data_IF_174253952768
#
_entry.id   IF_174253952768
#
_cell.length_a   1.000
_cell.length_b   1.000
_cell.length_c   1.000
_cell.angle_alpha   90.00
_cell.angle_beta   90.00
_cell.angle_gamma   90.00
#
_symmetry.space_group_name_H-M   'P 1'
#
loop_
_entity.id
_entity.type
_entity.pdbx_description
1 polymer ?
#
# COMPACT_ATOMS: atom_id res chain seq x y z
N UNK A 1 -71.18 56.21 22.14
CA UNK A 1 -69.91 56.40 22.03
C UNK A 1 -69.08 55.83 23.74
N UNK A 2 -67.81 55.22 23.56
CA UNK A 2 -66.80 54.25 24.40
C UNK A 2 -67.60 53.09 25.16
N UNK A 3 -67.44 52.21 24.52
CA UNK A 3 -67.40 50.35 25.01
C UNK A 3 -66.19 50.03 25.76
N UNK A 4 -66.45 49.79 27.04
CA UNK A 4 -65.02 49.14 27.52
C UNK A 4 -65.66 48.28 28.42
N UNK A 5 -65.11 47.08 28.74
CA UNK A 5 -64.59 45.46 29.30
C UNK A 5 -65.85 45.00 29.21
N UNK A 6 -65.70 43.09 28.74
CA UNK A 6 -64.79 42.69 29.80
C UNK A 6 -64.78 41.07 29.26
N UNK A 7 -63.59 40.46 29.66
CA UNK A 7 -63.60 38.78 29.55
C UNK A 7 -64.03 37.89 29.04
N UNK A 8 -63.77 36.61 28.75
CA UNK A 8 -62.77 35.86 28.70
C UNK A 8 -62.89 34.64 27.96
N UNK A 9 -61.46 33.74 27.35
CA UNK A 9 -61.88 32.54 26.98
C UNK A 9 -59.78 32.71 26.64
N UNK A 10 -58.94 31.58 28.02
CA UNK A 10 -57.88 31.48 28.05
C UNK A 10 -57.94 29.86 27.56
N UNK A 11 -56.61 29.18 26.95
CA UNK A 11 -56.51 28.22 26.81
C UNK A 11 -54.71 28.48 26.84
N UNK A 12 -53.85 28.58 27.61
CA UNK A 12 -52.75 28.47 27.63
C UNK A 12 -52.82 26.81 27.02
N UNK A 13 -51.87 26.62 25.78
CA UNK A 13 -51.57 25.48 25.61
C UNK A 13 -49.61 25.68 25.93
N UNK A 14 -49.74 24.44 26.74
CA UNK A 14 -48.59 24.40 27.54
C UNK A 14 -47.68 23.35 27.01
N UNK A 15 -46.93 23.15 25.70
CA UNK A 15 -45.82 23.08 24.75
C UNK A 15 -45.00 22.69 25.75
N UNK A 16 -45.02 21.24 26.06
CA UNK A 16 -44.07 20.34 26.78
C UNK A 16 -43.38 19.85 25.41
N UNK A 17 -42.41 20.80 25.14
CA UNK A 17 -41.70 20.24 23.94
C UNK A 17 -40.58 18.76 24.90
N UNK A 18 -41.22 17.51 24.25
CA UNK A 18 -39.82 16.42 24.47
C UNK A 18 -38.59 16.93 24.35
N UNK A 19 -37.81 16.99 25.46
CA UNK A 19 -36.32 17.51 25.43
C UNK A 19 -35.37 15.88 25.16
N UNK A 20 -35.51 15.39 23.63
CA UNK A 20 -34.99 14.72 23.28
C UNK A 20 -33.52 14.75 23.64
N UNK A 21 -32.97 14.11 24.35
CA UNK A 21 -31.49 13.06 24.79
C UNK A 21 -31.18 12.84 23.62
N UNK A 22 -30.07 13.75 22.60
CA UNK A 22 -29.87 13.63 21.80
C UNK A 22 -28.58 12.33 22.30
N UNK A 23 -28.58 11.30 22.54
CA UNK A 23 -27.42 10.28 23.01
C UNK A 23 -27.04 10.32 21.38
N UNK A 24 -25.56 10.95 21.26
CA UNK A 24 -24.68 10.97 20.03
C UNK A 24 -24.09 9.55 20.03
N UNK A 25 -24.11 8.86 18.80
CA UNK A 25 -23.51 7.49 18.71
C UNK A 25 -22.06 8.08 19.62
N UNK A 26 -21.98 6.80 20.63
CA UNK A 26 -20.25 6.68 20.89
C UNK A 26 -19.55 6.56 20.08
N UNK A 27 -18.48 7.75 20.12
CA UNK A 27 -17.41 7.45 18.28
C UNK A 27 -16.67 6.18 18.86
N UNK A 28 -16.39 5.02 18.46
CA UNK A 28 -15.35 4.00 18.40
C UNK A 28 -13.87 4.74 18.12
N UNK A 29 -13.15 4.65 19.16
CA UNK A 29 -11.74 5.32 19.48
C UNK A 29 -10.89 4.29 18.65
N UNK A 30 -10.62 4.25 16.83
CA UNK A 30 -10.03 3.26 16.76
C UNK A 30 -8.65 3.19 17.21
N UNK A 31 -7.90 4.50 17.77
CA UNK A 31 -7.11 4.72 17.88
C UNK A 31 -6.35 4.42 19.44
N UNK A 32 -7.67 4.24 20.15
CA UNK A 32 -7.37 3.36 21.76
C UNK A 32 -7.56 1.69 21.11
N UNK A 33 -8.58 1.42 20.61
CA UNK A 33 -8.66 0.20 19.68
C UNK A 33 -7.57 -0.50 19.38
N UNK A 34 -6.74 -0.17 18.55
CA UNK A 34 -5.61 -0.68 17.67
C UNK A 34 -4.48 -0.35 18.25
N UNK A 35 -4.20 0.58 19.30
CA UNK A 35 -2.62 0.95 20.04
C UNK A 35 -1.57 -0.65 20.36
N UNK A 36 -2.07 -1.17 20.98
CA UNK A 36 -1.84 -2.82 21.21
C UNK A 36 -1.29 -3.42 20.47
N UNK A 37 -2.10 -3.48 19.38
CA UNK A 37 -1.60 -4.04 18.11
C UNK A 37 -0.27 -3.30 17.62
N UNK A 38 -0.72 -2.12 17.04
CA UNK A 38 0.24 -1.32 16.29
C UNK A 38 1.46 -1.36 17.41
N UNK A 39 1.87 -1.01 18.28
CA UNK A 39 3.07 -0.21 19.03
C UNK A 39 3.75 -2.10 18.96
N UNK A 40 2.63 -3.35 19.24
CA UNK A 40 3.72 -4.43 19.05
C UNK A 40 4.58 -4.85 17.85
N UNK A 41 3.68 -4.50 16.88
CA UNK A 41 4.36 -4.50 15.32
C UNK A 41 5.11 -3.79 15.01
N UNK A 42 5.03 -2.37 15.39
CA UNK A 42 6.01 -1.29 15.23
C UNK A 42 7.23 -1.70 15.63
N UNK A 43 7.01 -2.29 17.07
CA UNK A 43 8.73 -2.78 17.89
C UNK A 43 9.27 -3.81 17.35
N UNK A 44 8.64 -4.41 16.86
CA UNK A 44 9.49 -5.49 15.99
C UNK A 44 9.54 -5.51 14.95
N UNK A 45 9.09 -4.25 14.02
CA UNK A 45 9.55 -3.94 12.84
C UNK A 45 10.60 -2.43 12.86
N UNK A 46 10.66 -1.94 13.67
CA UNK A 46 11.89 -1.86 14.59
C UNK A 46 13.35 -2.19 14.17
N UNK A 47 13.62 -3.54 14.89
CA UNK A 47 14.32 -4.47 14.31
C UNK A 47 14.60 -4.66 13.01
N UNK A 48 14.10 -4.43 12.15
CA UNK A 48 14.49 -4.89 10.95
C UNK A 48 14.58 -3.69 9.85
N UNK A 49 16.17 -4.36 9.17
CA UNK A 49 16.48 -2.97 8.13
C UNK A 49 15.96 -3.52 7.03
N UNK A 50 15.87 -1.73 6.40
CA UNK A 50 15.36 -1.76 4.96
C UNK A 50 15.86 -3.16 3.82
N UNK A 51 15.08 -4.08 3.65
CA UNK A 51 15.75 -5.19 2.37
C UNK A 51 14.48 -4.57 0.86
N UNK A 52 15.11 -4.19 0.20
CA UNK A 52 14.70 -4.20 -1.30
C UNK A 52 15.03 -4.84 -2.24
N UNK A 53 14.00 -4.67 -3.34
CA UNK A 53 14.97 -6.20 -4.72
C UNK A 53 16.12 -6.46 -4.69
N UNK A 54 16.94 -5.02 -5.09
CA UNK A 54 18.32 -5.90 -5.00
C UNK A 54 18.83 -6.66 -4.07
N UNK A 55 17.94 -7.26 -2.62
CA UNK A 55 18.35 -8.09 -2.07
C UNK A 55 18.60 -9.47 -2.45
N UNK A 56 18.04 -10.10 -3.66
CA UNK A 56 17.79 -11.00 -4.02
C UNK A 56 17.67 -11.10 -5.92
N UNK A 57 18.27 -11.96 -6.70
CA UNK A 57 17.87 -12.23 -7.82
C UNK A 57 17.88 -13.30 -7.99
N UNK A 58 17.16 -13.91 -9.30
CA UNK A 58 16.86 -14.70 -10.27
C UNK A 58 17.55 -14.89 -11.37
N UNK A 59 17.67 -16.01 -11.71
CA UNK A 59 18.80 -16.46 -12.70
C UNK A 59 17.78 -16.58 -14.21
N UNK A 60 16.57 -16.77 -13.76
CA UNK A 60 15.23 -16.64 -14.64
C UNK A 60 14.71 -14.92 -15.24
N UNK A 61 15.17 -14.36 -14.61
CA UNK A 61 15.17 -12.83 -14.38
C UNK A 61 15.49 -12.61 -15.81
N UNK A 62 15.27 -11.70 -16.64
CA UNK A 62 15.75 -11.08 -17.98
C UNK A 62 15.92 -9.77 -17.62
N UNK A 63 15.81 -9.24 -16.47
CA UNK A 63 16.09 -7.44 -16.07
C UNK A 63 17.05 -7.38 -14.91
N UNK A 64 17.50 -6.35 -14.80
CA UNK A 64 19.02 -6.21 -13.91
C UNK A 64 18.41 -6.27 -12.38
N UNK A 65 19.32 -5.83 -11.90
CA UNK A 65 19.34 -6.01 -10.17
C UNK A 65 18.24 -5.02 -9.84
N UNK A 66 18.08 -3.64 -10.20
CA UNK A 66 16.48 -3.03 -10.13
C UNK A 66 15.70 -3.29 -10.72
N UNK A 67 15.50 -4.04 -11.16
CA UNK A 67 14.32 -4.46 -12.04
C UNK A 67 13.29 -5.47 -11.04
N UNK A 68 12.38 -5.37 -10.86
CA UNK A 68 11.52 -6.27 -10.17
C UNK A 68 10.63 -7.39 -11.41
N UNK A 69 10.71 -8.61 -10.55
CA UNK A 69 11.04 -9.85 -11.26
C UNK A 69 9.85 -10.67 -10.14
N UNK A 70 9.23 -11.34 -11.01
CA UNK A 70 8.12 -12.73 -10.35
C UNK A 70 7.61 -13.78 -11.43
N UNK A 71 7.15 -14.50 -10.76
CA UNK A 71 6.52 -15.56 -12.06
C UNK A 71 5.19 -15.83 -12.03
N UNK A 72 4.87 -16.76 -13.05
CA UNK A 72 3.15 -16.43 -13.10
C UNK A 72 3.28 -17.78 -12.06
N UNK A 73 2.33 -17.77 -11.06
CA UNK A 73 1.77 -18.56 -10.17
C UNK A 73 1.47 -19.55 -10.42
N UNK A 74 0.56 -19.87 -11.36
CA UNK A 74 -0.12 -21.49 -11.94
C UNK A 74 0.92 -21.88 -13.21
N UNK A 75 2.27 -21.61 -13.49
CA UNK A 75 2.80 -22.31 -14.35
C UNK A 75 4.05 -23.41 -13.71
N UNK A 76 3.67 -24.30 -14.64
CA UNK A 76 4.74 -25.46 -14.21
C UNK A 76 5.38 -26.42 -15.29
N UNK A 77 7.00 -26.60 -15.28
CA UNK A 77 7.66 -27.81 -15.69
C UNK A 77 6.76 -28.71 -16.62
N UNK A 78 6.65 -28.80 -17.82
CA UNK A 78 5.91 -29.60 -18.54
C UNK A 78 6.99 -31.16 -18.37
N UNK A 79 6.56 -32.16 -17.52
CA UNK A 79 6.64 -33.57 -18.19
C UNK A 79 7.42 -34.10 -19.25
N UNK A 80 6.72 -33.74 -20.32
CA UNK A 80 6.43 -34.20 -21.47
C UNK A 80 7.42 -33.54 -22.80
N UNK A 81 8.30 -31.97 -22.06
CA UNK A 81 8.92 -31.23 -22.82
C UNK A 81 10.32 -30.89 -21.64
N UNK A 82 10.99 -31.13 -20.95
CA UNK A 82 11.88 -30.83 -19.79
C UNK A 82 12.31 -29.45 -19.83
N UNK A 83 12.65 -29.47 -20.87
CA UNK A 83 13.48 -28.08 -21.79
C UNK A 83 12.27 -27.33 -22.25
N UNK A 84 11.14 -27.42 -22.58
CA UNK A 84 10.00 -27.04 -22.81
C UNK A 84 9.72 -25.59 -22.23
N UNK A 85 8.18 -24.53 -22.94
CA UNK A 85 7.50 -23.53 -22.37
C UNK A 85 7.05 -24.67 -21.24
N UNK A 86 6.72 -23.58 -20.02
CA UNK A 86 5.97 -24.27 -18.95
C UNK A 86 4.76 -24.22 -19.14
N UNK A 87 3.66 -25.11 -18.29
CA UNK A 87 2.17 -25.26 -18.73
C UNK A 87 1.65 -24.78 -17.65
N UNK A 88 0.12 -24.38 -17.99
CA UNK A 88 -0.44 -23.83 -16.77
C UNK A 88 -1.24 -24.38 -16.15
N UNK A 89 -1.45 -24.77 -15.05
CA UNK A 89 -1.86 -25.31 -13.77
C UNK A 89 -3.15 -24.57 -13.05
N UNK A 90 -3.93 -24.07 -13.51
CA UNK A 90 -5.13 -23.24 -12.63
C UNK A 90 -5.25 -23.42 -11.48
N UNK A 91 -5.15 -22.43 -10.71
CA UNK A 91 -4.97 -22.46 -9.44
C UNK A 91 -4.10 -22.92 -8.25
N UNK A 92 -3.09 -24.02 -9.22
CA UNK A 92 -1.88 -24.75 -8.34
C UNK A 92 -0.92 -23.70 -8.41
N UNK A 93 -0.13 -22.83 -6.86
CA UNK A 93 0.94 -22.74 -7.42
C UNK A 93 2.14 -23.47 -7.00
N UNK A 94 3.47 -23.22 -8.10
CA UNK A 94 4.04 -23.49 -8.10
C UNK A 94 5.15 -22.93 -7.28
N UNK A 95 5.27 -24.52 -5.78
CA UNK A 95 6.62 -23.88 -4.84
C UNK A 95 7.83 -23.53 -5.48
N UNK A 96 8.20 -23.55 -6.37
CA UNK A 96 9.57 -23.72 -7.33
C UNK A 96 9.69 -22.29 -7.97
N UNK A 97 8.45 -21.14 -7.61
CA UNK A 97 8.78 -19.79 -8.11
C UNK A 97 9.21 -18.98 -7.67
N UNK A 98 10.16 -18.01 -7.85
CA UNK A 98 11.18 -17.11 -7.36
C UNK A 98 9.82 -15.74 -7.03
N UNK A 99 9.93 -15.53 -5.35
CA UNK A 99 8.59 -14.87 -4.46
C UNK A 99 9.48 -13.65 -3.97
N UNK A 100 10.94 -13.49 -3.93
CA UNK A 100 11.47 -12.72 -2.83
C UNK A 100 10.97 -11.14 -3.23
N UNK A 101 10.72 -10.67 -4.26
CA UNK A 101 10.52 -9.64 -4.66
C UNK A 101 9.15 -9.17 -3.90
N UNK A 102 7.77 -9.83 -4.29
CA UNK A 102 6.73 -10.19 -3.91
C UNK A 102 6.59 -9.97 -2.06
N UNK A 103 7.40 -10.81 -1.31
CA UNK A 103 7.70 -11.03 -0.19
C UNK A 103 8.32 -9.52 0.26
N UNK A 104 9.72 -8.75 -0.66
CA UNK A 104 10.14 -7.72 0.25
C UNK A 104 9.05 -6.65 -0.20
N UNK A 105 7.98 -6.74 -1.47
CA UNK A 105 7.30 -5.59 -1.09
C UNK A 105 6.34 -5.75 -0.22
N UNK A 106 5.52 -6.75 -0.28
CA UNK A 106 4.40 -7.08 1.03
C UNK A 106 5.36 -6.89 2.20
N UNK A 107 6.22 -7.09 2.55
CA UNK A 107 6.99 -6.79 4.17
C UNK A 107 6.84 -5.21 4.30
N UNK A 108 7.57 -4.16 2.88
CA UNK A 108 7.17 -2.61 2.83
C UNK A 108 6.03 -2.39 3.60
N UNK A 109 5.03 -3.31 2.63
CA UNK A 109 3.82 -2.53 2.28
C UNK A 109 2.70 -2.63 4.30
N UNK A 110 3.57 -3.68 5.01
CA UNK A 110 2.64 -3.56 6.13
C UNK A 110 3.88 -3.23 7.19
N UNK A 111 5.36 -3.01 7.30
CA UNK A 111 6.63 -2.16 7.84
C UNK A 111 5.70 -0.83 7.89
N UNK A 112 5.33 -0.16 6.86
CA UNK A 112 5.24 1.30 6.74
C UNK A 112 4.20 1.70 7.51
N UNK A 113 2.95 1.61 7.06
CA UNK A 113 1.17 1.66 7.96
C UNK A 113 2.00 1.47 9.81
N UNK A 114 2.17 0.36 9.81
CA UNK A 114 2.66 0.29 11.21
C UNK A 114 3.60 0.83 12.19
N UNK A 115 4.59 1.35 11.34
CA UNK A 115 5.81 2.39 11.87
C UNK A 115 5.23 3.13 11.32
N UNK A 116 4.49 3.97 10.67
CA UNK A 116 3.71 5.50 10.54
C UNK A 116 2.86 5.69 11.89
N UNK A 117 2.13 4.60 11.98
CA UNK A 117 1.13 4.37 12.96
C UNK A 117 1.20 4.56 14.37
N UNK A 118 2.45 3.94 14.58
CA UNK A 118 3.37 4.06 15.80
C UNK A 118 3.86 5.12 15.64
N UNK A 119 4.22 5.75 14.94
CA UNK A 119 4.66 7.35 15.25
C UNK A 119 3.29 8.18 15.04
N UNK A 120 2.40 8.49 14.95
CA UNK A 120 1.18 8.87 15.11
C UNK A 120 0.65 8.70 16.58
N UNK A 121 0.59 7.57 16.62
CA UNK A 121 0.28 7.69 18.05
C UNK A 121 1.07 7.69 19.38
N UNK A 122 2.29 8.09 19.06
CA UNK A 122 3.34 7.88 20.28
C UNK A 122 4.00 9.44 20.09
N UNK A 123 3.89 9.36 19.29
CA UNK A 123 4.75 10.87 18.81
C UNK A 123 6.39 10.38 18.74
N UNK A 124 7.34 9.26 18.62
CA UNK A 124 8.41 8.96 18.98
C UNK A 124 9.01 8.98 17.64
N UNK A 125 10.06 9.52 17.46
CA UNK A 125 10.53 10.07 16.24
C UNK A 125 11.19 8.51 15.69
N UNK A 126 11.69 7.65 16.54
CA UNK A 126 12.69 6.27 16.27
C UNK A 126 11.42 5.64 15.00
N UNK A 127 10.41 5.95 15.40
CA UNK A 127 9.23 5.09 14.60
C UNK A 127 9.31 5.40 12.70
N UNK A 128 9.04 7.01 12.51
CA UNK A 128 9.08 7.55 11.65
C UNK A 128 10.74 7.85 11.00
N UNK A 129 11.32 7.92 11.49
CA UNK A 129 12.67 8.00 11.15
C UNK A 129 13.48 6.21 10.32
N UNK A 130 12.91 5.31 10.85
CA UNK A 130 12.74 4.16 10.66
C UNK A 130 12.06 4.00 9.03
N UNK A 131 10.20 4.61 9.20
CA UNK A 131 9.89 4.32 8.05
C UNK A 131 10.67 5.04 6.85
N UNK A 132 11.23 6.40 6.94
CA UNK A 132 11.53 6.78 6.12
C UNK A 132 13.02 6.30 5.71
N UNK A 133 13.73 5.51 6.47
CA UNK A 133 14.89 4.72 6.07
C UNK A 133 14.49 3.43 5.26
N UNK A 134 13.21 3.42 5.16
CA UNK A 134 12.72 1.88 3.80
C UNK A 134 12.32 2.72 3.24
N UNK A 135 11.80 4.07 3.11
CA UNK A 135 11.00 4.40 1.85
C UNK A 135 12.19 5.25 0.95
N UNK A 136 13.33 5.79 1.75
CA UNK A 136 14.72 6.17 1.23
C UNK A 136 15.35 5.09 0.10
N UNK A 137 15.69 3.53 1.18
CA UNK A 137 16.12 2.65 0.39
C UNK A 137 15.15 2.40 -0.78
N UNK A 138 13.98 2.02 -0.74
CA UNK A 138 12.96 1.71 -2.02
C UNK A 138 13.26 2.67 -3.05
N UNK A 139 13.14 3.75 -2.73
CA UNK A 139 12.84 4.94 -3.73
C UNK A 139 13.70 5.87 -4.22
N UNK A 140 14.81 6.10 -3.17
CA UNK A 140 15.64 7.03 -3.54
C UNK A 140 17.30 6.75 -3.69
N UNK A 141 17.52 5.94 -2.68
CA UNK A 141 19.16 5.37 -2.67
C UNK A 141 19.76 4.94 -3.95
N UNK A 142 20.60 5.02 -4.70
CA UNK A 142 20.47 4.40 -6.31
C UNK A 142 21.48 3.21 -5.99
N UNK A 143 22.03 2.91 -4.93
CA UNK A 143 22.22 1.71 -4.62
C UNK A 143 21.31 0.36 -4.45
N UNK A 144 20.54 0.75 -3.70
CA UNK A 144 19.16 -0.40 -3.61
C UNK A 144 17.66 -0.27 -4.33
N UNK A 145 17.42 0.96 -4.55
CA UNK A 145 16.38 1.50 -5.32
C UNK A 145 15.54 0.31 -6.63
N UNK A 146 14.35 0.46 -6.33
CA UNK A 146 13.36 -0.78 -7.53
C UNK A 146 13.54 0.52 -8.82
N UNK A 147 13.84 0.33 -9.93
CA UNK A 147 12.96 1.03 -10.90
C UNK A 147 11.45 0.66 -11.14
N UNK A 148 10.96 2.36 -11.42
CA UNK A 148 9.29 2.77 -11.38
C UNK A 148 9.08 1.80 -13.20
N UNK A 149 8.80 0.31 -12.89
CA UNK A 149 8.24 -0.20 -13.87
C UNK A 149 8.27 -1.57 -13.30
N UNK A 150 7.37 -2.52 -13.87
CA UNK A 150 7.02 -4.16 -13.89
C UNK A 150 7.23 -4.56 -15.08
N UNK A 151 8.19 -4.03 -16.03
CA UNK A 151 8.75 -4.86 -17.10
C UNK A 151 8.73 -6.73 -17.30
N UNK A 152 9.25 -6.80 -15.84
CA UNK A 152 9.86 -8.70 -15.81
C UNK A 152 8.99 -9.13 -14.84
N UNK A 153 7.44 -8.84 -14.06
CA UNK A 153 6.50 -9.53 -13.12
C UNK A 153 5.74 -10.41 -14.26
N UNK A 154 5.76 -11.16 -13.20
CA UNK A 154 4.91 -12.75 -13.96
C UNK A 154 5.53 -13.46 -15.20
N UNK A 155 6.74 -13.39 -15.35
CA UNK A 155 7.56 -13.97 -16.01
C UNK A 155 7.04 -15.99 -15.94
N UNK A 156 7.24 -16.10 -17.93
CA UNK A 156 6.78 -17.54 -17.58
C UNK A 156 8.00 -18.09 -18.77
N UNK A 157 8.60 -19.20 -17.94
CA UNK A 157 9.47 -19.95 -18.51
C UNK A 157 8.96 -20.36 -20.59
N UNK A 158 9.77 -19.70 -20.71
CA UNK A 158 9.96 -20.57 -22.51
C UNK A 158 8.89 -19.97 -22.89
N UNK A 159 8.04 -18.74 -22.55
CA UNK A 159 6.74 -18.25 -22.96
C UNK A 159 7.01 -16.42 -23.32
N UNK A 160 7.32 -15.90 -22.12
CA UNK A 160 7.58 -14.19 -21.93
C UNK A 160 8.84 -14.24 -21.10
N UNK A 161 8.96 -13.11 -21.18
CA UNK A 161 9.91 -12.20 -19.90
C UNK A 161 9.04 -11.64 -19.20
N UNK A 162 7.57 -11.36 -19.35
CA UNK A 162 7.09 -10.31 -17.92
C UNK A 162 5.59 -9.93 -18.84
N UNK A 163 4.47 -9.53 -18.23
CA UNK A 163 3.41 -9.79 -18.91
C UNK A 163 2.29 -8.58 -17.97
N UNK A 164 1.27 -7.90 -18.49
CA UNK A 164 0.32 -7.34 -17.99
C UNK A 164 -0.37 -7.57 -16.47
N UNK A 165 -0.60 -8.80 -16.16
CA UNK A 165 -0.75 -9.60 -15.05
C UNK A 165 -0.11 -9.52 -13.68
N UNK A 166 1.18 -8.63 -14.33
CA UNK A 166 2.18 -8.52 -13.22
C UNK A 166 1.82 -7.38 -12.56
N UNK A 167 1.04 -6.53 -12.78
CA UNK A 167 1.07 -5.44 -12.17
C UNK A 167 0.16 -5.34 -10.84
N UNK A 168 -0.52 -6.52 -10.40
CA UNK A 168 -1.13 -7.21 -9.78
C UNK A 168 -0.18 -7.11 -8.05
N UNK A 169 1.12 -7.09 -8.41
CA UNK A 169 2.24 -7.49 -7.72
C UNK A 169 2.81 -5.88 -6.49
N UNK A 170 2.61 -4.98 -7.20
CA UNK A 170 2.15 -4.29 -6.30
C UNK A 170 1.09 -3.41 -6.13
N UNK A 171 -0.17 -3.98 -6.35
CA UNK A 171 -1.36 -3.22 -5.45
C UNK A 171 -0.57 -2.87 -4.05
N UNK A 172 0.15 -3.72 -3.29
CA UNK A 172 0.99 -3.30 -1.82
C UNK A 172 1.48 -1.83 -1.79
N UNK A 173 2.24 -0.78 -2.96
CA UNK A 173 2.77 0.48 -3.01
C UNK A 173 1.43 1.10 -2.54
N UNK A 174 0.30 0.98 -2.65
CA UNK A 174 -1.01 1.59 -1.86
C UNK A 174 -0.30 2.13 -0.51
N UNK A 175 -0.44 1.05 0.47
CA UNK A 175 -0.52 1.30 1.82
C UNK A 175 1.21 2.00 1.98
N UNK A 176 2.01 2.26 1.28
CA UNK A 176 3.38 2.36 1.14
C UNK A 176 2.62 3.83 0.75
N UNK A 177 2.39 4.30 0.29
CA UNK A 177 2.02 5.97 -0.71
C UNK A 177 1.43 6.26 0.72
N UNK A 178 0.29 5.74 1.13
CA UNK A 178 -0.60 6.65 2.15
C UNK A 178 -0.26 6.64 3.24
N UNK A 179 0.89 5.88 3.92
CA UNK A 179 2.38 6.15 4.89
C UNK A 179 3.03 7.27 4.74
N UNK A 180 3.65 7.59 3.48
CA UNK A 180 4.37 8.42 3.07
C UNK A 180 3.61 9.65 3.23
N UNK A 181 2.40 9.33 2.74
CA UNK A 181 1.62 11.20 2.59
C UNK A 181 1.40 11.86 4.49
N UNK A 182 0.95 10.53 5.52
CA UNK A 182 1.30 11.09 6.65
C UNK A 182 2.37 11.33 7.24
N UNK A 183 3.42 10.81 7.11
CA UNK A 183 4.78 11.47 7.37
C UNK A 183 5.21 12.76 6.51
N UNK A 184 4.45 13.03 5.70
CA UNK A 184 4.81 14.35 4.65
C UNK A 184 4.39 15.68 4.83
N UNK A 185 2.85 15.26 5.39
CA UNK A 185 2.04 16.22 5.96
C UNK A 185 2.52 16.87 7.34
N UNK A 186 3.06 15.59 8.12
CA UNK A 186 3.74 15.81 9.39
C UNK A 186 4.99 16.78 9.13
N UNK A 187 5.56 16.79 7.83
CA UNK A 187 6.55 17.54 7.61
C UNK A 187 8.16 17.09 7.83
N UNK A 188 7.95 15.51 7.78
CA UNK A 188 9.45 14.62 8.13
C UNK A 188 9.98 14.10 6.89
N UNK A 189 9.34 14.33 5.86
CA UNK A 189 9.96 13.88 4.72
C UNK A 189 11.02 14.80 4.23
N UNK A 190 12.21 14.76 3.93
CA UNK A 190 13.14 15.98 3.08
C UNK A 190 13.20 16.18 2.09
N UNK A 191 13.13 17.44 1.80
CA UNK A 191 12.30 17.65 0.90
C UNK A 191 13.44 17.09 -0.64
N UNK A 192 14.56 16.93 -0.59
CA UNK A 192 15.36 16.25 -1.71
C UNK A 192 14.70 15.02 -1.45
N UNK A 193 14.45 14.17 -0.90
CA UNK A 193 13.26 12.77 -0.72
C UNK A 193 12.29 12.75 -1.26
N UNK A 194 11.70 13.97 -0.76
CA UNK A 194 10.09 13.93 -1.52
C UNK A 194 10.05 14.32 -3.00
N UNK A 195 11.29 15.31 -3.77
CA UNK A 195 11.16 15.47 -4.74
C UNK A 195 11.60 13.67 -5.84
N UNK A 196 12.18 13.00 -4.86
CA UNK A 196 12.90 11.78 -5.73
C UNK A 196 11.60 10.69 -5.63
N UNK A 197 10.91 10.80 -4.74
CA UNK A 197 10.10 9.96 -4.06
C UNK A 197 8.57 10.30 -5.06
N UNK A 198 8.33 11.68 -5.19
CA UNK A 198 7.29 12.03 -6.00
C UNK A 198 7.61 11.76 -7.69
N UNK A 199 9.10 11.55 -8.16
CA UNK A 199 9.54 11.52 -9.49
C UNK A 199 9.19 9.84 -9.61
N UNK A 200 9.78 9.27 -9.10
CA UNK A 200 9.38 7.98 -8.91
C UNK A 200 8.23 7.30 -8.94
N UNK A 201 7.16 8.09 -8.10
CA UNK A 201 5.79 7.38 -8.58
C UNK A 201 4.82 8.16 -9.62
N UNK A 202 5.56 9.35 -10.22
CA UNK A 202 5.16 9.90 -11.52
C UNK A 202 5.53 8.75 -12.66
N UNK A 203 6.68 8.52 -12.51
CA UNK A 203 7.35 7.70 -13.67
C UNK A 203 6.37 6.20 -13.77
N UNK A 204 6.55 5.95 -12.37
CA UNK A 204 5.79 4.82 -12.52
C UNK A 204 4.31 4.78 -13.11
N UNK A 205 3.48 5.65 -12.53
CA UNK A 205 2.43 6.29 -12.96
C UNK A 205 2.38 5.95 -14.93
N UNK A 206 3.41 6.43 -15.27
CA UNK A 206 3.71 7.11 -16.56
C UNK A 206 3.93 5.81 -17.44
N UNK A 207 4.41 4.89 -16.36
CA UNK A 207 4.91 3.65 -17.43
C UNK A 207 3.57 2.46 -17.52
N UNK A 208 2.75 2.53 -16.18
CA UNK A 208 1.03 2.15 -16.30
C UNK A 208 0.69 2.05 -17.35
N UNK A 209 0.25 3.58 -17.75
CA UNK A 209 -0.35 4.12 -18.83
C UNK A 209 -0.33 4.01 -20.29
N UNK A 210 1.37 3.82 -20.21
CA UNK A 210 1.49 3.79 -21.20
C UNK A 210 2.44 3.03 -22.09
N UNK A 211 2.92 1.70 -21.44
CA UNK A 211 3.95 0.96 -21.52
C UNK A 211 2.61 -0.51 -22.16
N UNK A 212 3.43 -1.39 -22.89
CA UNK A 212 3.07 -2.56 -23.43
C UNK A 212 2.00 -3.32 -22.17
N UNK A 213 2.86 -3.78 -21.02
CA UNK A 213 2.24 -4.54 -20.18
C UNK A 213 1.09 -3.47 -19.29
N UNK A 214 1.03 -2.72 -18.40
CA UNK A 214 0.56 -1.55 -18.13
C UNK A 214 -0.85 -1.62 -19.26
N UNK A 215 -0.93 -1.60 -20.74
CA UNK A 215 -1.55 -1.23 -21.51
C UNK A 215 -2.86 -2.44 -21.69
N UNK A 216 -1.88 -4.14 -21.71
CA UNK A 216 -1.95 -5.34 -21.49
C UNK A 216 -3.21 -5.79 -20.40
N UNK A 217 -3.12 -4.94 -18.75
CA UNK A 217 -3.71 -5.09 -17.98
C UNK A 217 -4.97 -4.52 -17.46
N UNK A 218 -4.73 -3.06 -17.96
CA UNK A 218 -5.89 -2.38 -18.35
C UNK A 218 -6.92 -2.65 -19.36
N UNK A 219 -6.52 -3.36 -20.17
CA UNK A 219 -7.85 -3.88 -21.12
C UNK A 219 -7.63 -5.27 -20.78
N UNK A 220 -7.40 -5.86 -19.65
CA UNK A 220 -8.09 -7.38 -19.58
C UNK A 220 -8.94 -7.39 -18.86
N UNK A 221 -10.13 -8.24 -19.61
CA UNK A 221 -11.28 -8.53 -18.80
C UNK A 221 -11.73 -9.65 -18.14
#
# INVERSE_FOLDING_TARGET
MTTRRTFLGGLAAASLAPTALAVAPARFDVRAFDRARVLRDAARYLGEAPATIVAAHSDRSAGGLHDFFSEGDYWWPNPAAPNGPYIQHDGETNPHNFTAHREYLLRLSIQMPALTSAWVLTGERRYADHALAHVRAWFVDPATLMNPNLQYAQAIHGITTGRGRGVIDTIHLVEVVRAIDVLRDAHLVPSADLAAITAWFAQYADWLATSPNGIDERDAT
#
